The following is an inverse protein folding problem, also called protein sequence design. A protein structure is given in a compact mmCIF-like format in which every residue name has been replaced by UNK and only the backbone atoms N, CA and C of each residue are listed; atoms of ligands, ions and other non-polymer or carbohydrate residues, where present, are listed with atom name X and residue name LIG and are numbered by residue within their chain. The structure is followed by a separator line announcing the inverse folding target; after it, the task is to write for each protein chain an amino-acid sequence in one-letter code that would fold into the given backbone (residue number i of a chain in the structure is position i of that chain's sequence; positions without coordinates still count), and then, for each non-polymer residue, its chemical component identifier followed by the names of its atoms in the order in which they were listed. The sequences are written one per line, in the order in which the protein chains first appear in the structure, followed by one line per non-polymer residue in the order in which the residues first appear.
data_IF_724031543713
#
_entry.id   IF_724031543713
#
_cell.length_a   1.000
_cell.length_b   1.000
_cell.length_c   1.000
_cell.angle_alpha   90.00
_cell.angle_beta   90.00
_cell.angle_gamma   90.00
#
_symmetry.space_group_name_H-M   'P 1'
#
loop_
_entity.id
_entity.type
_entity.pdbx_description
1 polymer ?
#
# COMPACT_ATOMS: atom_id res chain seq x y z
N UNK A 1 -4.48 -6.32 -28.05
CA UNK A 1 -3.62 -6.02 -27.06
C UNK A 1 -4.64 -6.78 -25.64
N UNK A 2 -3.65 -7.83 -25.03
CA UNK A 2 -4.42 -8.88 -23.95
C UNK A 2 -4.43 -7.80 -23.29
N UNK A 3 -5.80 -7.16 -22.61
CA UNK A 3 -5.72 -6.55 -21.30
C UNK A 3 -5.56 -7.49 -19.98
N UNK A 4 -4.31 -7.01 -19.51
CA UNK A 4 -4.40 -7.34 -17.91
C UNK A 4 -5.67 -7.27 -16.69
N UNK A 5 -6.49 -7.99 -16.71
CA UNK A 5 -7.41 -7.79 -15.58
C UNK A 5 -6.87 -6.99 -14.41
N UNK A 6 -7.73 -6.20 -13.34
CA UNK A 6 -7.02 -5.38 -12.52
C UNK A 6 -7.10 -6.52 -11.44
N UNK A 7 -5.92 -6.53 -10.82
CA UNK A 7 -5.63 -7.61 -9.34
C UNK A 7 -5.07 -5.90 -8.29
N UNK A 8 -5.51 -6.40 -7.42
CA UNK A 8 -5.92 -5.89 -5.76
C UNK A 8 -5.56 -6.84 -4.95
N UNK A 9 -4.41 -6.29 -4.53
CA UNK A 9 -3.88 -7.27 -3.41
C UNK A 9 -4.37 -6.33 -1.92
N UNK A 10 -4.63 -6.45 -1.08
CA UNK A 10 -4.68 -5.92 0.20
C UNK A 10 -3.87 -6.94 1.60
N UNK A 11 -3.27 -5.48 2.07
CA UNK A 11 -2.23 -6.02 3.44
C UNK A 11 -2.85 -5.43 4.11
N UNK A 12 -3.27 -6.39 5.58
CA UNK A 12 -3.66 -5.91 6.87
C UNK A 12 -2.71 -6.13 7.84
N UNK A 13 -2.38 -4.92 8.47
CA UNK A 13 -1.07 -4.77 9.62
C UNK A 13 -1.61 -4.73 10.69
N UNK A 14 -0.99 -5.30 11.72
CA UNK A 14 -1.42 -5.01 12.66
C UNK A 14 0.03 -5.05 13.54
N UNK A 15 0.68 -3.97 14.62
CA UNK A 15 2.27 -4.51 15.09
C UNK A 15 3.14 -4.87 14.51
N UNK A 16 3.48 -4.91 13.43
CA UNK A 16 4.50 -5.80 12.37
C UNK A 16 4.46 -5.03 11.12
N UNK A 17 5.38 -3.65 10.94
CA UNK A 17 5.57 -3.39 10.19
C UNK A 17 6.63 -3.96 9.14
N UNK A 18 7.52 -5.08 9.93
CA UNK A 18 8.81 -5.59 9.31
C UNK A 18 7.32 -6.42 8.61
N UNK A 19 7.20 -7.16 8.89
CA UNK A 19 6.56 -8.44 7.98
C UNK A 19 5.87 -7.71 6.81
N UNK A 20 5.06 -6.81 6.95
CA UNK A 20 4.57 -5.87 5.95
C UNK A 20 5.48 -5.65 4.95
N UNK A 21 6.60 -4.94 5.41
CA UNK A 21 8.01 -4.44 4.14
C UNK A 21 8.28 -5.93 3.82
N UNK A 22 8.88 -6.67 4.50
CA UNK A 22 9.20 -7.86 3.56
C UNK A 22 7.85 -8.41 2.95
N UNK A 23 6.51 -8.73 3.04
CA UNK A 23 5.88 -8.68 1.54
C UNK A 23 5.94 -8.35 0.66
N UNK A 24 6.13 -6.50 0.92
CA UNK A 24 6.17 -5.64 -0.19
C UNK A 24 7.44 -5.43 -0.93
N UNK A 25 8.82 -5.83 0.11
CA UNK A 25 9.42 -6.51 -0.95
C UNK A 25 9.68 -7.69 -2.08
N UNK A 26 9.09 -8.60 -1.68
CA UNK A 26 8.35 -9.87 -2.55
C UNK A 26 7.50 -9.34 -3.61
N UNK A 27 6.55 -8.42 -3.56
CA UNK A 27 5.33 -7.87 -4.25
C UNK A 27 6.45 -7.36 -5.14
N UNK A 28 7.32 -6.74 -5.05
CA UNK A 28 7.92 -5.80 -6.33
C UNK A 28 8.75 -6.62 -7.28
N UNK A 29 9.04 -8.23 -6.96
CA UNK A 29 9.22 -9.08 -8.04
C UNK A 29 8.33 -9.93 -8.65
N UNK A 30 7.00 -8.97 -8.46
CA UNK A 30 5.87 -9.83 -9.49
C UNK A 30 6.12 -9.13 -10.85
N UNK A 31 6.10 -10.21 -11.60
CA UNK A 31 5.73 -9.58 -13.21
C UNK A 31 4.22 -9.74 -13.95
N UNK A 32 3.37 -8.71 -12.77
CA UNK A 32 1.73 -8.50 -13.08
C UNK A 32 1.87 -6.83 -13.13
N UNK A 33 1.59 -6.45 -14.50
CA UNK A 33 1.67 -4.76 -14.91
C UNK A 33 0.48 -4.00 -14.86
N UNK A 34 -0.83 -4.62 -13.85
CA UNK A 34 -2.20 -4.29 -13.96
C UNK A 34 -2.24 -4.68 -12.26
N UNK A 35 -1.46 -4.15 -11.55
CA UNK A 35 -1.29 -4.41 -9.57
C UNK A 35 -1.48 -3.39 -9.38
N UNK A 36 -2.48 -3.22 -8.22
CA UNK A 36 -2.77 -2.44 -7.06
C UNK A 36 -2.28 -2.90 -5.69
N UNK A 37 -1.75 -2.55 -4.61
CA UNK A 37 -1.62 -2.61 -3.31
C UNK A 37 -2.26 -1.62 -2.49
N UNK A 38 -3.01 -2.01 -1.64
CA UNK A 38 -3.44 -1.08 -0.47
C UNK A 38 -3.51 -1.89 0.81
N UNK A 39 -2.84 -0.93 1.67
CA UNK A 39 -2.27 -1.41 2.92
C UNK A 39 -3.23 -0.66 4.23
N UNK A 40 -3.79 -1.63 4.62
CA UNK A 40 -4.64 -1.29 5.92
C UNK A 40 -3.96 -1.39 7.47
N UNK A 41 -4.08 -0.20 7.94
CA UNK A 41 -3.11 -0.48 9.47
C UNK A 41 -4.41 -0.82 10.44
N UNK A 42 -5.01 -1.57 11.18
CA UNK A 42 -5.46 -2.64 12.21
C UNK A 42 -5.43 -1.29 13.57
N UNK A 43 -5.15 -0.32 13.58
CA UNK A 43 -4.85 0.56 14.83
C UNK A 43 -3.74 -0.23 15.60
N UNK A 44 -2.54 -0.22 14.93
CA UNK A 44 -1.31 -0.30 15.25
C UNK A 44 -0.94 0.49 17.00
N UNK A 45 -1.17 -0.12 17.93
CA UNK A 45 0.10 0.38 19.00
C UNK A 45 0.87 1.29 18.87
N UNK A 46 2.06 0.53 17.82
CA UNK A 46 3.23 0.91 17.77
C UNK A 46 3.64 1.90 17.00
N UNK A 47 4.97 2.13 16.33
CA UNK A 47 5.54 2.69 15.24
C UNK A 47 5.03 2.14 13.49
N UNK A 48 4.23 1.15 13.54
CA UNK A 48 4.29 0.79 12.68
C UNK A 48 4.05 1.07 11.50
N UNK A 49 2.28 2.19 11.70
CA UNK A 49 2.17 3.16 10.18
C UNK A 49 3.08 3.90 9.73
N UNK A 50 3.95 4.30 10.84
CA UNK A 50 5.49 5.64 10.24
C UNK A 50 6.20 5.21 9.65
N UNK A 51 6.79 3.58 9.80
CA UNK A 51 7.46 3.08 9.37
C UNK A 51 7.15 2.30 8.46
N UNK A 52 6.12 1.98 7.44
CA UNK A 52 5.75 1.51 6.39
C UNK A 52 5.44 2.66 5.61
N UNK A 53 5.08 4.01 5.94
CA UNK A 53 5.11 5.27 5.00
C UNK A 53 6.45 5.67 5.05
N UNK A 54 7.26 5.24 6.00
CA UNK A 54 8.88 5.99 6.01
C UNK A 54 9.72 4.88 4.35
N UNK A 55 9.26 3.63 4.58
CA UNK A 55 9.72 2.37 3.67
C UNK A 55 8.95 3.44 1.96
N UNK A 56 7.72 2.99 2.08
CA UNK A 56 7.23 3.96 0.76
C UNK A 56 7.51 5.11 -0.07
N UNK A 57 7.86 6.09 0.73
CA UNK A 57 8.67 7.52 0.64
C UNK A 57 9.62 7.22 0.15
N UNK A 58 10.76 6.33 0.82
CA UNK A 58 11.98 6.30 0.30
C UNK A 58 12.19 5.50 -1.03
N UNK A 59 10.94 4.71 -1.66
CA UNK A 59 11.62 3.98 -2.47
C UNK A 59 10.36 3.99 -3.85
N UNK A 60 9.99 5.33 -3.66
CA UNK A 60 9.29 5.73 -5.30
C UNK A 60 9.93 6.16 -6.38
N UNK A 61 10.85 5.17 -7.10
CA UNK A 61 10.78 5.13 -7.93
C UNK A 61 9.88 4.10 -9.27
N UNK A 62 9.33 2.75 -8.69
CA UNK A 62 8.81 2.12 -9.10
C UNK A 62 7.23 1.43 -8.66
N UNK A 63 7.15 2.02 -7.72
CA UNK A 63 5.84 1.69 -7.11
C UNK A 63 4.94 3.04 -6.75
N UNK A 64 3.68 3.44 -7.31
CA UNK A 64 2.78 4.35 -7.58
C UNK A 64 2.24 4.18 -6.20
N UNK A 65 2.50 4.26 -4.99
CA UNK A 65 1.96 4.18 -3.80
C UNK A 65 0.87 5.71 -3.23
N UNK A 66 -0.28 5.55 -3.63
CA UNK A 66 -0.98 6.47 -3.10
C UNK A 66 -1.11 6.43 -2.02
N UNK A 67 -0.43 7.52 -1.31
CA UNK A 67 -0.44 7.70 0.18
C UNK A 67 -1.65 8.30 0.55
N UNK A 68 -2.11 7.36 1.21
CA UNK A 68 -4.08 8.65 1.74
C UNK A 68 -3.21 7.83 3.12
N UNK A 69 -3.04 9.48 3.88
CA UNK A 69 -3.12 9.66 5.89
C UNK A 69 -4.21 9.18 5.97
N UNK A 70 -4.71 8.30 7.21
CA UNK A 70 -5.63 7.59 7.60
C UNK A 70 -6.75 8.84 8.99
N UNK A 71 -5.62 9.96 8.89
CA UNK A 71 -6.49 11.08 9.47
C UNK A 71 -7.77 11.76 8.68
N UNK A 72 -7.46 11.77 7.12
CA UNK A 72 -8.14 12.43 6.46
C UNK A 72 -9.25 11.36 5.68
N UNK A 73 -9.07 9.93 5.80
CA UNK A 73 -9.77 9.05 5.17
C UNK A 73 -10.86 8.77 6.63
N UNK A 74 -10.70 8.99 7.72
CA UNK A 74 -11.68 8.38 8.76
C UNK A 74 -13.05 9.59 8.62
N UNK A 75 -12.21 10.77 8.86
CA UNK A 75 -13.58 11.61 8.30
C UNK A 75 -14.74 11.64 7.20
N UNK A 76 -14.23 11.14 6.03
CA UNK A 76 -15.04 10.85 4.83
C UNK A 76 -15.99 9.60 4.55
N UNK A 77 -15.41 8.45 5.40
CA UNK A 77 -16.51 7.60 5.42
C UNK A 77 -15.31 6.41 5.71
N UNK A 78 -15.84 4.98 6.02
CA UNK A 78 -14.54 3.64 6.56
C UNK A 78 -14.08 2.93 5.56
N UNK A 79 -13.82 3.66 4.44
CA UNK A 79 -12.97 3.01 3.34
C UNK A 79 -12.05 3.92 2.87
N UNK A 80 -11.08 3.23 1.80
CA UNK A 80 -10.01 3.88 0.89
C UNK A 80 -9.53 3.50 0.10
N UNK A 81 -9.54 3.82 -1.52
CA UNK A 81 -8.85 3.22 -2.12
C UNK A 81 -8.05 4.09 -2.98
N UNK A 82 -6.57 3.80 -3.00
CA UNK A 82 -5.65 4.52 -3.51
C UNK A 82 -5.49 3.80 -5.19
N UNK A 83 -5.60 4.69 -6.03
CA UNK A 83 -6.05 4.51 -7.17
C UNK A 83 -4.87 5.51 -8.03
N UNK A 84 -3.85 5.40 -8.67
CA UNK A 84 -2.66 6.26 -9.55
C UNK A 84 -2.82 6.31 -10.63
N UNK A 85 -3.08 7.19 -11.46
CA UNK A 85 -2.45 7.21 -12.42
C UNK A 85 -1.48 8.24 -13.37
N UNK A 86 -0.80 7.24 -13.78
CA UNK A 86 1.00 7.99 -14.47
C UNK A 86 0.55 8.88 -15.84
N UNK A 87 0.71 9.66 -15.58
CA UNK A 87 1.74 10.57 -16.72
C UNK A 87 2.59 10.49 -17.19
#
# INVERSE_FOLDING_TARGET
MEKWPKVSIIILNWNSWQDTIECLESIKNVNYKNLEVIIIDNASYDTSPEKIIYWLRKKTRGILASMLTILEILEKLKFVPVSLQLN
#
